data_IF_526334422846
#
_entry.id   IF_526334422846
#
_cell.length_a   1.000
_cell.length_b   1.000
_cell.length_c   1.000
_cell.angle_alpha   90.00
_cell.angle_beta   90.00
_cell.angle_gamma   90.00
#
_symmetry.space_group_name_H-M   'P 1'
#
loop_
_entity.id
_entity.type
_entity.pdbx_description
1 polymer ?
#
# COMPACT_ATOMS: atom_id res chain seq x y z
N UNK A 1 23.70 -27.65 -12.98
CA UNK A 1 23.89 -25.93 -14.09
C UNK A 1 22.85 -25.80 -14.48
N UNK A 2 23.11 -23.75 -13.90
CA UNK A 2 21.67 -23.43 -13.50
C UNK A 2 21.68 -22.53 -14.56
N UNK A 3 20.91 -22.80 -15.73
CA UNK A 3 20.67 -21.93 -17.49
C UNK A 3 20.37 -20.63 -16.63
N UNK A 4 21.23 -19.38 -16.79
CA UNK A 4 20.63 -18.01 -16.56
C UNK A 4 20.01 -17.28 -17.12
N UNK A 5 18.50 -17.40 -17.38
CA UNK A 5 17.68 -16.72 -18.10
C UNK A 5 18.03 -15.80 -18.74
N UNK A 6 17.39 -15.56 -19.69
CA UNK A 6 18.14 -13.80 -21.30
C UNK A 6 17.31 -13.18 -20.40
N UNK A 7 18.10 -11.60 -20.63
CA UNK A 7 16.78 -10.15 -19.82
C UNK A 7 15.06 -10.43 -20.80
N UNK A 8 15.02 -10.85 -21.95
CA UNK A 8 13.80 -11.10 -22.93
C UNK A 8 13.01 -11.82 -21.81
N UNK A 9 13.46 -12.95 -21.46
CA UNK A 9 13.06 -14.32 -20.99
C UNK A 9 12.29 -14.02 -19.25
N UNK A 10 13.22 -12.54 -18.75
CA UNK A 10 12.60 -12.33 -17.60
C UNK A 10 11.68 -11.54 -17.51
N UNK A 11 11.57 -11.00 -18.28
CA UNK A 11 10.51 -9.36 -18.79
C UNK A 11 9.72 -10.11 -19.56
N UNK A 12 9.13 -10.75 -20.34
CA UNK A 12 8.65 -11.61 -21.51
C UNK A 12 8.52 -10.20 -22.52
N UNK A 13 10.00 -9.50 -22.79
CA UNK A 13 9.90 -8.52 -23.50
C UNK A 13 10.66 -9.58 -25.09
N UNK A 14 10.19 -8.92 -26.02
CA UNK A 14 10.54 -9.47 -27.45
C UNK A 14 11.93 -8.84 -28.10
N UNK A 15 12.20 -7.64 -27.43
CA UNK A 15 13.87 -7.11 -28.08
C UNK A 15 14.37 -6.42 -27.19
N UNK A 16 15.85 -6.24 -26.69
CA UNK A 16 16.83 -6.62 -25.63
C UNK A 16 16.56 -4.72 -25.14
N UNK A 17 16.03 -3.51 -26.09
CA UNK A 17 15.69 -2.45 -25.63
C UNK A 17 14.43 -2.47 -25.08
N UNK A 18 13.64 -3.15 -25.22
CA UNK A 18 11.98 -3.06 -24.37
C UNK A 18 12.62 -3.95 -23.20
N UNK A 19 13.78 -4.90 -23.04
CA UNK A 19 14.23 -5.72 -21.98
C UNK A 19 14.29 -4.76 -20.86
N UNK A 20 15.28 -3.81 -21.13
CA UNK A 20 16.21 -2.96 -20.52
C UNK A 20 15.44 -2.09 -19.67
N UNK A 21 13.78 -1.21 -20.91
CA UNK A 21 13.13 -0.21 -19.99
C UNK A 21 12.59 -1.20 -19.07
N UNK A 22 12.00 -2.16 -19.33
CA UNK A 22 11.31 -2.98 -18.36
C UNK A 22 11.58 -3.40 -17.09
N UNK A 23 13.27 -3.62 -17.08
CA UNK A 23 14.04 -4.27 -15.60
C UNK A 23 14.49 -2.98 -15.13
N UNK A 24 14.36 -1.46 -15.62
CA UNK A 24 14.81 -0.30 -14.82
C UNK A 24 13.29 0.00 -14.57
N UNK A 25 12.13 0.13 -15.24
CA UNK A 25 10.84 0.26 -14.55
C UNK A 25 10.65 -0.45 -13.36
N UNK A 26 10.74 -1.63 -13.22
CA UNK A 26 10.31 -2.70 -12.30
C UNK A 26 11.51 -2.41 -11.02
N UNK A 27 12.90 -2.19 -11.19
CA UNK A 27 13.45 -1.66 -10.20
C UNK A 27 12.92 -0.34 -9.59
N UNK A 28 12.63 0.62 -10.34
CA UNK A 28 11.79 1.50 -9.63
C UNK A 28 10.74 1.39 -9.12
N UNK A 29 10.15 0.26 -9.48
CA UNK A 29 8.81 -0.02 -8.77
C UNK A 29 8.82 -0.85 -7.49
N UNK A 30 9.51 -1.58 -7.38
CA UNK A 30 10.52 -1.67 -6.21
C UNK A 30 10.38 -0.88 -5.17
N UNK A 31 11.32 0.17 -5.88
CA UNK A 31 11.78 1.26 -4.81
C UNK A 31 10.62 1.99 -4.39
N UNK A 32 9.59 2.38 -5.59
CA UNK A 32 8.37 2.46 -4.65
C UNK A 32 7.40 1.94 -3.88
N UNK A 33 7.68 0.96 -3.82
CA UNK A 33 6.84 -0.18 -3.00
C UNK A 33 7.68 -0.48 -1.84
N UNK A 34 8.58 -0.53 -1.56
CA UNK A 34 9.43 -0.42 0.05
C UNK A 34 8.70 0.91 0.70
N UNK A 35 8.79 2.49 -0.43
CA UNK A 35 8.11 3.58 0.34
C UNK A 35 6.91 3.35 0.77
N UNK A 36 6.24 2.97 0.00
CA UNK A 36 4.73 2.67 0.05
C UNK A 36 4.51 1.93 1.53
N UNK A 37 5.40 1.01 1.33
CA UNK A 37 5.35 -0.26 2.93
C UNK A 37 5.59 0.70 4.09
N UNK A 38 6.33 1.34 3.82
CA UNK A 38 7.61 2.54 5.05
C UNK A 38 5.99 3.53 5.78
N UNK A 39 5.40 3.89 4.70
CA UNK A 39 4.07 4.66 4.70
C UNK A 39 3.04 4.01 5.78
N UNK A 40 2.93 3.10 4.85
CA UNK A 40 2.10 1.89 5.80
C UNK A 40 2.16 1.75 7.27
N UNK A 41 3.37 1.35 7.30
CA UNK A 41 4.05 0.74 8.51
C UNK A 41 3.72 2.43 9.82
N UNK A 42 4.77 3.66 9.01
CA UNK A 42 4.13 4.71 9.92
C UNK A 42 2.72 4.97 10.21
N UNK A 43 1.70 4.93 9.37
CA UNK A 43 0.37 5.20 9.43
C UNK A 43 -0.48 4.45 10.43
N UNK A 44 -0.35 3.31 10.45
CA UNK A 44 -0.62 2.19 11.69
C UNK A 44 0.00 2.32 13.04
N UNK A 45 1.52 2.70 13.20
CA UNK A 45 1.48 2.64 14.22
C UNK A 45 0.88 4.36 14.70
N UNK A 46 0.88 5.41 13.86
CA UNK A 46 0.08 6.79 14.16
C UNK A 46 -1.17 6.41 14.49
N UNK A 47 -2.14 5.47 14.07
CA UNK A 47 -3.37 4.89 14.32
C UNK A 47 -3.75 4.53 14.92
N UNK A 48 -2.54 3.29 15.96
CA UNK A 48 -2.07 2.39 17.23
C UNK A 48 -2.08 3.79 18.48
N UNK A 49 -1.37 5.04 18.40
CA UNK A 49 -1.15 5.65 19.01
C UNK A 49 -2.86 6.73 19.22
N UNK A 50 -3.68 6.54 18.14
CA UNK A 50 -5.01 7.11 18.06
C UNK A 50 -5.90 6.18 19.21
N UNK A 51 -5.59 5.29 18.58
CA UNK A 51 -6.64 4.36 19.02
C UNK A 51 -6.62 4.38 20.54
N UNK A 52 -4.96 3.82 21.35
CA UNK A 52 -4.94 3.95 22.38
C UNK A 52 -5.65 5.46 23.64
N UNK A 53 -5.18 6.49 23.06
CA UNK A 53 -5.33 8.08 23.84
C UNK A 53 -7.29 7.33 23.75
N UNK A 54 -7.73 6.74 22.81
CA UNK A 54 -9.59 7.56 22.61
C UNK A 54 -9.89 6.10 23.78
N UNK A 55 -8.99 4.85 23.60
CA UNK A 55 -9.55 3.79 24.39
C UNK A 55 -9.21 4.50 26.04
N UNK A 56 -8.21 4.92 26.42
CA UNK A 56 -7.94 5.33 27.95
C UNK A 56 -8.54 6.48 28.16
N UNK A 57 -9.41 7.35 27.47
CA UNK A 57 -10.48 8.14 27.63
C UNK A 57 -11.95 7.78 27.85
N UNK A 58 -11.91 6.57 27.84
CA UNK A 58 -13.14 5.52 27.65
C UNK A 58 -13.93 5.67 26.49
N UNK A 59 -13.57 6.38 25.46
CA UNK A 59 -13.83 6.52 23.97
C UNK A 59 -14.15 4.98 23.38
N UNK A 60 -14.72 4.76 21.93
CA UNK A 60 -14.74 3.76 21.28
C UNK A 60 -13.01 3.54 20.45
N UNK A 61 -13.04 2.25 20.36
CA UNK A 61 -11.72 1.94 19.52
C UNK A 61 -11.70 2.71 17.77
N UNK A 62 -12.66 2.69 17.51
CA UNK A 62 -13.36 3.43 16.08
C UNK A 62 -14.48 4.67 15.92
N UNK A 63 -13.99 5.58 14.80
CA UNK A 63 -14.82 6.32 14.61
C UNK A 63 -15.60 6.21 13.10
N UNK A 64 -16.73 5.72 12.69
CA UNK A 64 -17.26 5.87 11.83
C UNK A 64 -17.38 7.06 10.77
N UNK A 65 -17.41 7.87 11.36
CA UNK A 65 -17.63 9.56 10.20
C UNK A 65 -15.93 9.64 9.83
N UNK A 66 -15.10 9.05 10.86
CA UNK A 66 -13.50 9.41 10.66
C UNK A 66 -13.36 8.53 9.33
N UNK A 67 -13.86 7.18 9.62
CA UNK A 67 -13.37 6.35 8.50
C UNK A 67 -14.30 6.40 6.97
N UNK A 68 -15.62 6.96 7.63
CA UNK A 68 -15.80 7.22 5.76
C UNK A 68 -15.04 8.55 5.03
N UNK A 69 -14.59 9.63 6.04
CA UNK A 69 -13.68 10.77 5.65
C UNK A 69 -12.44 10.03 4.91
N UNK A 70 -12.07 9.02 5.16
CA UNK A 70 -11.09 8.46 4.72
C UNK A 70 -11.19 7.99 3.37
N UNK A 71 -12.17 6.67 3.44
CA UNK A 71 -12.80 6.12 2.16
C UNK A 71 -13.24 7.33 1.20
N UNK A 72 -13.57 8.34 1.80
CA UNK A 72 -13.38 9.73 0.72
C UNK A 72 -12.80 10.21 -0.12
N UNK A 73 -11.69 10.26 0.81
CA UNK A 73 -10.65 11.00 0.46
C UNK A 73 -9.69 9.96 -0.56
N UNK A 74 -9.39 8.41 0.05
CA UNK A 74 -8.74 7.52 -1.03
C UNK A 74 -9.58 7.44 -2.16
N UNK A 75 -11.01 7.79 -2.10
CA UNK A 75 -12.03 7.53 -3.40
C UNK A 75 -11.87 8.41 -4.40
N UNK A 76 -11.46 9.77 -3.95
CA UNK A 76 -11.56 10.96 -4.69
C UNK A 76 -9.79 11.06 -5.76
N UNK A 77 -8.67 10.32 -4.90
CA UNK A 77 -7.69 10.74 -5.18
C UNK A 77 -7.29 9.27 -6.19
N UNK A 78 -7.84 7.94 -5.93
CA UNK A 78 -7.60 7.08 -6.64
C UNK A 78 -8.52 6.38 -7.82
N UNK A 79 -10.03 7.38 -7.33
CA UNK A 79 -11.42 6.81 -8.07
C UNK A 79 -12.08 5.68 -7.14
N UNK A 80 -12.75 4.43 -7.99
CA UNK A 80 -13.43 3.52 -7.53
C UNK A 80 -12.23 2.55 -6.28
N UNK A 81 -11.32 2.15 -7.34
CA UNK A 81 -9.84 1.02 -6.66
C UNK A 81 -9.57 1.94 -5.44
N UNK A 82 -9.38 3.35 -4.94
CA UNK A 82 -9.01 4.16 -3.73
C UNK A 82 -9.94 3.20 -2.35
N UNK A 83 -11.47 2.95 -2.79
CA UNK A 83 -12.10 2.89 -1.63
C UNK A 83 -12.08 1.46 -0.70
N UNK A 84 -11.40 0.16 -2.14
CA UNK A 84 -10.78 -0.83 -1.35
C UNK A 84 -9.45 -0.57 -0.79
N UNK A 85 -8.73 0.09 -1.51
CA UNK A 85 -7.31 0.15 -0.56
C UNK A 85 -7.12 0.63 1.15
N UNK A 86 -8.16 1.89 0.95
CA UNK A 86 -8.80 2.83 2.21
C UNK A 86 -9.65 1.83 3.05
N UNK A 87 -10.38 0.50 2.50
CA UNK A 87 -10.92 -0.44 3.28
C UNK A 87 -9.52 -1.32 4.12
N UNK A 88 -8.74 -1.43 3.36
CA UNK A 88 -7.38 -2.36 3.55
C UNK A 88 -6.22 -1.64 4.63
N UNK A 89 -6.22 -0.45 4.23
CA UNK A 89 -5.55 0.26 5.40
C UNK A 89 -6.22 0.21 6.89
N UNK A 90 -7.15 0.31 6.79
CA UNK A 90 -8.15 0.65 7.93
C UNK A 90 -8.24 -0.61 8.60
N UNK A 91 -8.49 -1.96 8.06
CA UNK A 91 -8.67 -3.06 8.32
C UNK A 91 -7.25 -3.26 9.58
N UNK A 92 -6.03 -3.15 8.37
CA UNK A 92 -4.74 -3.39 9.31
C UNK A 92 -4.25 -2.53 10.54
N UNK A 93 -5.02 -1.75 10.39
CA UNK A 93 -5.06 -0.53 11.43
C UNK A 93 -6.10 -1.04 12.93
N UNK A 94 -7.31 -1.56 12.43
CA UNK A 94 -7.84 -1.57 13.89
C UNK A 94 -7.68 -3.04 14.19
N UNK A 95 -6.84 -3.97 13.37
CA UNK A 95 -6.82 -5.67 13.87
C UNK A 95 -8.47 -5.95 12.91
N UNK A 96 -8.41 -7.23 12.68
CA UNK A 96 -9.53 -8.11 12.59
C UNK A 96 -10.17 -8.30 13.48
N UNK A 97 -11.50 -8.00 13.33
CA UNK A 97 -12.19 -7.71 14.72
C UNK A 97 -13.02 -9.72 14.86
#
# INVERSE_FOLDING_TARGET
MTTTATPSEKTGAHTSEAADVITGARERIDSLDDRIIGLIQERMAVSAVIQEARITSGGRRVNLARELEVLGHYRDALGKPGTGLAMTLLELCRGRV
#
